data_IF_958500380173
#
_entry.id   IF_958500380173
#
_cell.length_a   1.000
_cell.length_b   1.000
_cell.length_c   1.000
_cell.angle_alpha   90.00
_cell.angle_beta   90.00
_cell.angle_gamma   90.00
#
_symmetry.space_group_name_H-M   'P 1'
#
loop_
_entity.id
_entity.type
_entity.pdbx_description
1 polymer ?
#
# COMPACT_ATOMS: atom_id res chain seq x y z
N UNK A 1 18.80 0.42 3.15
CA UNK A 1 19.04 0.51 1.51
C UNK A 1 18.59 -0.55 1.25
N UNK A 2 18.59 -1.95 1.87
CA UNK A 2 18.52 -3.44 1.00
C UNK A 2 16.95 -3.89 0.84
N UNK A 3 16.10 -3.06 1.98
CA UNK A 3 14.78 -3.40 1.54
C UNK A 3 13.76 -2.34 0.10
N UNK A 4 14.40 -1.26 -0.05
CA UNK A 4 14.12 -0.78 -1.48
C UNK A 4 14.33 -1.78 -2.07
N UNK A 5 15.42 -2.46 -3.01
CA UNK A 5 16.02 -3.47 -3.93
C UNK A 5 15.40 -4.70 -3.82
N UNK A 6 14.98 -4.96 -2.62
CA UNK A 6 13.99 -6.33 -1.97
C UNK A 6 13.04 -5.91 -3.02
N UNK A 7 11.94 -4.54 -2.56
CA UNK A 7 11.05 -4.06 -3.06
C UNK A 7 10.99 -4.45 -5.14
N UNK A 8 12.29 -3.51 -5.03
CA UNK A 8 12.32 -4.11 -6.72
C UNK A 8 11.79 -5.81 -7.29
N UNK A 9 12.66 -5.86 -6.74
CA UNK A 9 13.15 -7.76 -7.04
C UNK A 9 11.30 -8.43 -7.14
N UNK A 10 10.69 -8.15 -6.02
CA UNK A 10 9.39 -7.89 -5.61
C UNK A 10 8.09 -7.58 -6.79
N UNK A 11 8.81 -6.37 -7.50
CA UNK A 11 8.02 -5.62 -8.20
C UNK A 11 8.26 -5.88 -9.66
N UNK A 12 9.54 -6.56 -9.76
CA UNK A 12 10.20 -7.06 -11.28
C UNK A 12 9.62 -9.13 -10.92
N UNK A 13 9.08 -9.18 -10.26
CA UNK A 13 8.32 -11.06 -9.91
C UNK A 13 7.39 -10.80 -10.37
N UNK A 14 6.39 -9.80 -10.26
CA UNK A 14 5.31 -9.74 -10.23
C UNK A 14 4.86 -9.30 -11.76
N UNK A 15 5.50 -8.11 -11.99
CA UNK A 15 5.59 -7.21 -13.68
C UNK A 15 5.95 -7.86 -14.71
N UNK A 16 6.94 -8.80 -14.76
CA UNK A 16 7.27 -10.05 -15.51
C UNK A 16 6.58 -11.14 -15.15
N UNK A 17 6.24 -11.58 -14.08
CA UNK A 17 5.39 -13.22 -14.05
C UNK A 17 4.06 -12.57 -14.69
N UNK A 18 3.47 -11.57 -14.51
CA UNK A 18 2.03 -11.17 -14.95
C UNK A 18 2.18 -10.84 -16.77
N UNK A 19 3.42 -10.20 -17.04
CA UNK A 19 3.56 -10.12 -18.37
C UNK A 19 3.34 -11.82 -19.05
N UNK A 20 4.17 -12.69 -18.58
CA UNK A 20 4.90 -14.04 -19.04
C UNK A 20 3.31 -14.71 -19.16
N UNK A 21 2.63 -15.00 -18.20
CA UNK A 21 1.26 -15.80 -17.33
C UNK A 21 2.23 -16.78 -16.76
N UNK A 22 3.46 -16.57 -16.49
CA UNK A 22 4.09 -17.75 -15.78
C UNK A 22 4.41 -17.61 -14.88
N UNK A 23 5.31 -18.75 -13.75
CA UNK A 23 5.93 -18.46 -12.55
C UNK A 23 7.45 -17.70 -13.04
N UNK A 24 7.46 -16.85 -12.44
CA UNK A 24 8.56 -15.90 -12.58
C UNK A 24 9.13 -15.57 -11.10
N UNK A 25 10.34 -15.41 -10.43
CA UNK A 25 10.50 -14.91 -8.98
C UNK A 25 11.94 -14.46 -9.43
N UNK A 26 12.01 -13.06 -9.00
CA UNK A 26 13.80 -12.42 -9.17
C UNK A 26 13.43 -12.46 -7.00
N UNK A 27 14.90 -12.74 -6.98
CA UNK A 27 15.46 -12.30 -5.58
C UNK A 27 16.85 -11.39 -5.54
N UNK A 28 16.87 -10.60 -4.71
CA UNK A 28 18.19 -9.88 -4.25
C UNK A 28 19.14 -10.40 -3.92
N UNK A 29 19.93 -10.78 -4.71
CA UNK A 29 21.50 -11.12 -4.22
C UNK A 29 22.49 -10.49 -3.91
N UNK A 30 22.94 -9.36 -4.44
CA UNK A 30 23.53 -8.49 -4.02
C UNK A 30 23.63 -7.35 -4.40
N UNK A 31 23.79 -5.95 -3.52
CA UNK A 31 23.77 -4.65 -3.58
C UNK A 31 25.18 -3.63 -2.77
N UNK A 32 26.04 -3.37 -3.77
CA UNK A 32 27.32 -2.85 -3.62
C UNK A 32 27.99 -1.62 -4.12
N UNK A 33 28.19 -0.98 -3.74
CA UNK A 33 29.18 0.02 -4.43
C UNK A 33 30.49 -0.14 -5.29
N UNK A 34 30.46 -0.47 -6.40
CA UNK A 34 31.83 -0.82 -7.06
C UNK A 34 32.49 -0.24 -8.25
N UNK A 35 33.59 0.21 -8.62
CA UNK A 35 33.99 0.90 -9.78
C UNK A 35 33.16 0.02 -10.98
N UNK A 36 32.88 0.91 -12.08
CA UNK A 36 32.53 0.44 -13.33
C UNK A 36 33.65 -0.49 -13.64
N UNK A 37 34.74 -0.51 -13.97
CA UNK A 37 35.41 -1.74 -14.08
C UNK A 37 35.64 -2.63 -13.76
N UNK A 38 35.09 -2.97 -12.37
CA UNK A 38 35.10 -4.32 -11.36
C UNK A 38 33.87 -4.79 -11.77
N UNK A 39 32.78 -3.85 -11.87
CA UNK A 39 31.47 -4.62 -12.57
C UNK A 39 31.31 -5.35 -14.02
N UNK A 40 32.28 -4.33 -15.07
CA UNK A 40 32.44 -4.47 -16.84
C UNK A 40 33.05 -5.97 -16.45
N UNK A 41 33.99 -5.87 -15.42
CA UNK A 41 35.22 -7.57 -15.04
C UNK A 41 34.82 -8.09 -14.68
N UNK A 42 32.94 -8.49 -14.24
CA UNK A 42 32.55 -9.50 -13.49
C UNK A 42 31.55 -9.92 -14.55
N UNK A 43 31.38 -9.08 -15.67
CA UNK A 43 30.05 -9.47 -16.67
C UNK A 43 30.65 -11.00 -17.60
N UNK A 44 29.79 -11.72 -17.37
CA UNK A 44 30.23 -13.29 -18.26
C UNK A 44 30.37 -12.79 -19.64
N UNK A 45 30.85 -13.89 -20.45
CA UNK A 45 31.00 -13.74 -21.69
C UNK A 45 30.04 -13.68 -22.43
N UNK A 46 28.90 -14.79 -22.23
CA UNK A 46 27.37 -14.81 -22.60
C UNK A 46 27.03 -14.00 -22.20
N UNK A 47 26.13 -12.62 -21.95
CA UNK A 47 25.68 -11.81 -21.63
C UNK A 47 24.40 -10.85 -22.48
N UNK A 48 23.81 -10.51 -22.04
CA UNK A 48 22.83 -9.50 -23.05
C UNK A 48 22.86 -8.54 -21.93
N UNK A 49 23.50 -7.54 -22.61
CA UNK A 49 23.98 -5.73 -22.15
C UNK A 49 23.30 -5.04 -22.87
N UNK A 50 22.82 -4.01 -22.16
CA UNK A 50 21.78 -2.89 -22.51
C UNK A 50 21.95 -1.51 -22.05
N UNK A 51 22.17 -0.57 -22.63
CA UNK A 51 21.96 0.64 -21.70
C UNK A 51 20.94 1.43 -21.76
N UNK A 52 20.75 2.15 -20.50
CA UNK A 52 19.78 2.64 -19.94
C UNK A 52 20.19 3.99 -19.28
N UNK A 53 19.43 4.95 -20.45
CA UNK A 53 19.79 6.35 -19.51
C UNK A 53 18.26 6.68 -18.75
N UNK A 54 19.46 7.99 -17.87
CA UNK A 54 18.34 8.44 -16.89
C UNK A 54 18.04 10.10 -16.84
N UNK A 55 16.92 9.83 -17.57
CA UNK A 55 16.90 11.59 -17.52
C UNK A 55 16.04 12.23 -15.75
N UNK A 56 16.62 13.69 -16.51
CA UNK A 56 17.12 14.80 -16.24
C UNK A 56 18.51 14.20 -16.56
N UNK A 57 18.94 13.39 -15.56
CA UNK A 57 20.39 13.84 -15.00
C UNK A 57 20.92 13.51 -15.95
N UNK A 58 20.86 13.06 -17.00
CA UNK A 58 21.56 12.41 -18.09
C UNK A 58 23.10 11.48 -18.01
N UNK A 59 22.57 10.87 -17.14
CA UNK A 59 23.76 9.53 -17.22
C UNK A 59 23.19 8.47 -17.41
N UNK A 60 24.02 7.83 -17.64
CA UNK A 60 23.67 6.26 -18.13
C UNK A 60 23.89 5.43 -17.27
N UNK A 61 23.06 4.25 -17.51
CA UNK A 61 23.35 2.70 -16.59
C UNK A 61 23.50 1.68 -17.32
N UNK A 62 23.74 0.43 -17.30
CA UNK A 62 24.13 -0.49 -17.69
C UNK A 62 23.21 -1.57 -16.85
N UNK A 63 22.70 -2.30 -18.04
CA UNK A 63 21.63 -3.67 -17.19
C UNK A 63 22.58 -4.80 -18.68
N UNK A 64 22.64 -5.81 -17.46
CA UNK A 64 23.08 -7.35 -17.88
C UNK A 64 22.34 -8.16 -17.66
N UNK A 65 22.19 -9.39 -18.47
CA UNK A 65 21.38 -10.64 -18.17
C UNK A 65 21.78 -11.93 -18.54
N UNK A 66 21.86 -12.74 -18.03
CA UNK A 66 22.44 -13.89 -18.48
C UNK A 66 21.72 -14.38 -19.82
N UNK A 67 22.71 -14.89 -20.59
CA UNK A 67 21.83 -15.44 -21.75
C UNK A 67 21.16 -16.66 -21.35
N UNK A 68 21.81 -17.20 -20.53
CA UNK A 68 20.67 -18.86 -20.30
C UNK A 68 19.08 -18.29 -19.34
N UNK A 69 19.12 -16.86 -19.04
CA UNK A 69 17.93 -16.71 -18.68
C UNK A 69 17.55 -15.62 -20.15
N UNK A 70 17.75 -15.22 -20.65
CA UNK A 70 17.13 -14.19 -21.71
C UNK A 70 16.96 -15.04 -23.30
N UNK A 71 17.19 -16.20 -23.47
CA UNK A 71 16.85 -17.21 -24.44
C UNK A 71 15.24 -17.91 -24.24
N UNK A 72 15.15 -18.68 -22.69
CA UNK A 72 14.18 -18.94 -21.87
C UNK A 72 13.38 -18.01 -21.84
N UNK A 73 13.29 -16.46 -21.87
CA UNK A 73 12.57 -15.43 -21.74
C UNK A 73 11.99 -15.32 -23.36
N UNK A 74 12.73 -14.87 -23.89
CA UNK A 74 12.57 -15.14 -25.20
C UNK A 74 11.17 -16.26 -25.75
N UNK A 75 11.97 -17.35 -25.67
CA UNK A 75 11.14 -18.91 -26.21
C UNK A 75 9.65 -18.17 -25.60
N UNK A 76 9.33 -18.08 -23.99
CA UNK A 76 8.35 -17.91 -23.92
C UNK A 76 7.35 -16.80 -24.33
N UNK A 77 8.14 -16.08 -24.92
CA UNK A 77 7.64 -14.21 -25.82
C UNK A 77 7.10 -15.03 -26.93
N UNK A 78 7.37 -15.84 -27.18
CA UNK A 78 7.00 -16.26 -28.64
C UNK A 78 6.13 -17.85 -28.46
N UNK A 79 5.56 -18.09 -27.26
CA UNK A 79 5.05 -19.06 -27.21
C UNK A 79 5.31 -20.18 -26.78
N UNK A 80 6.26 -20.79 -26.28
CA UNK A 80 7.25 -21.65 -26.21
C UNK A 80 7.03 -22.27 -24.26
N UNK A 81 7.91 -23.15 -24.08
CA UNK A 81 7.81 -23.41 -22.91
C UNK A 81 9.07 -22.81 -21.82
N UNK A 82 9.90 -22.08 -22.36
CA UNK A 82 10.91 -21.48 -21.65
C UNK A 82 12.18 -22.70 -21.57
N UNK A 83 12.44 -23.35 -22.66
CA UNK A 83 13.60 -24.53 -22.50
C UNK A 83 14.10 -23.78 -23.81
N UNK A 84 14.61 -22.92 -23.89
CA UNK A 84 15.10 -22.50 -25.22
C UNK A 84 16.71 -22.45 -24.56
N UNK A 85 17.19 -22.71 -25.02
CA UNK A 85 18.93 -22.63 -24.77
C UNK A 85 19.24 -21.75 -25.50
N UNK A 86 20.34 -20.64 -25.28
CA UNK A 86 21.81 -20.09 -26.12
C UNK A 86 21.76 -20.61 -27.23
N UNK A 87 21.80 -20.25 -28.45
CA UNK A 87 22.54 -20.57 -29.48
C UNK A 87 23.79 -20.16 -29.68
N UNK A 88 24.99 -20.62 -30.19
CA UNK A 88 26.83 -20.69 -30.26
C UNK A 88 26.31 -19.14 -31.38
N UNK A 89 25.74 -18.80 -31.93
CA UNK A 89 25.60 -17.42 -32.56
C UNK A 89 25.25 -16.23 -31.87
N UNK A 90 25.02 -15.01 -31.93
CA UNK A 90 24.89 -13.77 -31.81
C UNK A 90 23.37 -13.91 -31.63
N UNK A 91 22.60 -13.19 -30.81
CA UNK A 91 21.26 -12.93 -30.75
C UNK A 91 21.28 -12.21 -31.80
N UNK A 92 19.48 -12.16 -33.06
CA UNK A 92 19.58 -11.38 -34.09
C UNK A 92 18.23 -9.80 -33.67
N UNK A 93 17.90 -9.70 -34.33
CA UNK A 93 17.70 -7.67 -34.10
C UNK A 93 15.85 -8.73 -33.78
N UNK A 94 15.43 -9.88 -34.51
CA UNK A 94 13.77 -9.80 -33.57
C UNK A 94 14.09 -10.04 -32.75
N UNK A 95 15.15 -11.49 -32.02
CA UNK A 95 15.29 -11.70 -30.58
C UNK A 95 15.64 -10.65 -29.21
N UNK A 96 16.35 -9.21 -30.27
CA UNK A 96 16.41 -7.80 -29.60
C UNK A 96 15.20 -7.52 -29.10
N UNK A 97 14.17 -7.62 -30.48
CA UNK A 97 13.10 -6.36 -30.20
C UNK A 97 12.01 -7.23 -29.03
N UNK A 98 11.92 -8.54 -28.99
CA UNK A 98 11.20 -9.38 -28.13
C UNK A 98 12.13 -9.52 -26.58
N UNK A 99 13.46 -8.60 -26.40
CA UNK A 99 13.98 -8.90 -25.00
C UNK A 99 13.60 -7.32 -24.63
N UNK A 100 13.87 -6.33 -25.58
CA UNK A 100 13.78 -4.96 -25.15
C UNK A 100 12.09 -4.99 -24.58
N UNK A 101 11.53 -5.56 -24.80
CA UNK A 101 9.80 -5.53 -24.32
C UNK A 101 10.23 -5.58 -22.27
N UNK A 102 10.81 -6.82 -22.00
CA UNK A 102 11.49 -6.81 -20.83
C UNK A 102 12.12 -5.81 -20.18
N UNK A 103 13.41 -5.49 -21.16
CA UNK A 103 13.69 -4.75 -20.31
C UNK A 103 13.18 -3.20 -20.10
N UNK A 104 12.33 -2.89 -21.02
CA UNK A 104 11.70 -2.08 -20.37
C UNK A 104 11.11 -1.91 -19.66
N UNK A 105 10.01 -2.93 -19.17
CA UNK A 105 9.56 -3.49 -17.68
C UNK A 105 10.42 -3.57 -16.55
N UNK A 106 11.58 -3.83 -16.88
CA UNK A 106 12.62 -3.97 -15.74
C UNK A 106 12.68 -2.63 -15.44
N UNK A 107 13.14 -0.97 -16.37
CA UNK A 107 13.29 0.17 -16.18
C UNK A 107 11.87 0.43 -16.10
N UNK A 108 10.97 0.54 -16.26
CA UNK A 108 9.78 0.87 -15.44
C UNK A 108 9.29 0.60 -14.36
N UNK A 109 10.05 -0.53 -13.47
CA UNK A 109 10.22 -1.38 -12.08
C UNK A 109 11.58 -0.05 -11.71
N UNK A 110 12.53 0.11 -11.70
CA UNK A 110 13.62 0.73 -11.68
C UNK A 110 12.56 2.11 -11.47
N UNK A 111 12.15 2.80 -12.79
CA UNK A 111 11.38 3.92 -12.15
C UNK A 111 10.75 4.11 -11.19
N UNK A 112 10.42 3.55 -11.01
CA UNK A 112 9.23 3.31 -9.88
C UNK A 112 9.84 3.26 -8.42
N UNK A 113 10.93 2.64 -8.41
CA UNK A 113 11.91 2.98 -6.84
C UNK A 113 12.60 4.04 -6.99
N UNK A 114 13.08 4.52 -7.70
CA UNK A 114 13.50 5.92 -7.84
C UNK A 114 12.50 7.53 -8.05
N UNK A 115 11.22 7.06 -8.19
CA UNK A 115 10.22 7.52 -8.05
C UNK A 115 9.91 9.35 -7.75
N UNK A 116 10.82 9.30 -6.19
CA UNK A 116 11.04 10.05 -4.97
C UNK A 116 11.87 11.02 -5.53
N UNK A 117 12.86 11.06 -6.67
CA UNK A 117 13.76 11.52 -7.40
C UNK A 117 13.22 12.55 -8.69
N UNK A 118 12.11 11.77 -9.01
CA UNK A 118 11.70 12.33 -10.28
C UNK A 118 12.33 12.24 -11.93
N UNK A 119 13.10 10.99 -11.67
CA UNK A 119 13.95 10.31 -12.67
C UNK A 119 13.11 9.54 -13.37
N UNK A 120 13.96 9.29 -14.86
CA UNK A 120 13.15 8.57 -15.38
C UNK A 120 14.00 7.27 -16.00
N UNK A 121 14.41 5.89 -15.67
CA UNK A 121 15.55 4.69 -16.24
C UNK A 121 14.09 4.36 -17.82
N UNK A 122 15.30 4.94 -19.38
CA UNK A 122 14.55 4.75 -20.16
C UNK A 122 15.57 3.62 -20.81
N UNK A 123 15.32 2.76 -21.44
CA UNK A 123 16.24 1.43 -22.19
C UNK A 123 16.51 2.39 -23.45
N UNK A 124 18.01 2.47 -23.88
CA UNK A 124 17.82 3.25 -25.26
C UNK A 124 18.27 1.83 -25.99
N UNK A 125 19.44 0.61 -25.82
CA UNK A 125 19.54 -0.22 -27.12
C UNK A 125 20.57 -1.11 -26.42
N UNK A 126 20.71 -2.30 -27.60
CA UNK A 126 21.32 -3.28 -26.74
C UNK A 126 23.17 -3.08 -27.19
N UNK A 127 23.60 -3.31 -26.47
CA UNK A 127 25.38 -3.02 -26.02
C UNK A 127 26.51 -4.46 -26.63
N UNK A 128 27.07 -4.21 -27.58
CA UNK A 128 28.26 -4.84 -27.49
C UNK A 128 29.34 -5.20 -26.84
N UNK A 129 29.40 -6.63 -25.96
CA UNK A 129 30.40 -6.38 -24.85
C UNK A 129 31.75 -5.23 -24.91
N UNK A 130 32.50 -4.96 -26.36
CA UNK A 130 33.51 -4.02 -26.64
C UNK A 130 32.96 -2.68 -26.65
N UNK A 131 31.71 -2.28 -26.78
CA UNK A 131 31.53 -0.76 -26.23
C UNK A 131 31.07 -0.62 -25.10
N UNK A 132 30.53 -1.41 -24.13
CA UNK A 132 30.23 -0.98 -22.71
C UNK A 132 31.31 -0.27 -21.78
N UNK A 133 32.61 -0.44 -22.24
CA UNK A 133 33.75 0.13 -21.60
C UNK A 133 33.42 1.91 -21.89
N UNK A 134 32.75 2.53 -22.80
CA UNK A 134 32.65 3.59 -22.86
C UNK A 134 31.59 4.38 -22.66
N UNK A 135 30.58 3.06 -22.10
CA UNK A 135 29.32 3.84 -21.63
C UNK A 135 29.30 4.79 -20.43
N UNK A 136 30.64 4.62 -19.60
CA UNK A 136 30.41 5.53 -18.23
C UNK A 136 32.13 5.36 -18.10
N UNK A 137 32.57 6.22 -17.64
CA UNK A 137 34.32 6.40 -16.89
C UNK A 137 34.68 5.28 -16.03
N UNK A 138 35.44 4.77 -16.61
CA UNK A 138 36.02 3.50 -15.83
C UNK A 138 36.39 3.23 -14.61
N UNK A 139 36.61 4.17 -14.35
CA UNK A 139 37.28 4.65 -12.20
C UNK A 139 35.65 5.23 -11.67
N UNK A 140 34.59 5.27 -12.29
CA UNK A 140 32.96 6.14 -11.78
C UNK A 140 32.70 4.98 -10.87
N UNK A 141 32.53 5.36 -9.51
CA UNK A 141 31.95 4.26 -8.52
C UNK A 141 30.28 4.53 -9.00
N UNK A 142 29.90 3.34 -9.00
CA UNK A 142 28.43 2.67 -9.47
C UNK A 142 28.08 1.83 -8.01
N UNK A 143 26.45 2.19 -7.71
CA UNK A 143 26.12 1.31 -7.27
C UNK A 143 25.55 -0.05 -8.33
N UNK A 144 26.24 -1.41 -7.75
CA UNK A 144 26.06 -2.81 -8.72
C UNK A 144 25.14 -3.54 -7.71
N UNK A 145 23.63 -3.95 -8.66
CA UNK A 145 22.76 -4.59 -7.79
C UNK A 145 22.71 -6.36 -8.66
N UNK A 146 22.94 -7.14 -8.33
CA UNK A 146 22.54 -8.05 -8.63
C UNK A 146 21.43 -9.25 -8.28
N UNK A 147 20.81 -9.53 -8.81
CA UNK A 147 19.11 -10.02 -8.48
C UNK A 147 19.48 -11.22 -9.73
N UNK A 148 19.00 -12.26 -8.70
CA UNK A 148 18.79 -13.56 -9.32
C UNK A 148 17.12 -14.31 -9.51
N UNK A 149 17.47 -14.55 -10.52
CA UNK A 149 15.72 -14.68 -11.46
C UNK A 149 15.42 -15.85 -12.10
N UNK A 150 15.08 -16.31 -11.61
CA UNK A 150 14.32 -17.87 -11.94
C UNK A 150 13.31 -17.68 -12.46
N UNK A 151 12.77 -19.00 -13.26
CA UNK A 151 11.28 -19.24 -14.03
C UNK A 151 11.59 -21.03 -14.14
N UNK A 152 10.59 -21.65 -14.28
CA UNK A 152 10.13 -23.21 -13.71
C UNK A 152 11.16 -23.96 -14.10
N UNK A 153 12.11 -23.87 -15.24
CA UNK A 153 13.32 -24.65 -15.85
C UNK A 153 14.34 -24.26 -16.13
N UNK A 154 15.07 -22.81 -15.80
CA UNK A 154 15.78 -21.91 -15.63
C UNK A 154 16.33 -21.01 -14.49
N UNK A 155 17.23 -20.44 -14.37
CA UNK A 155 17.95 -19.94 -13.27
C UNK A 155 18.93 -18.93 -14.15
N UNK A 156 18.76 -17.55 -13.37
CA UNK A 156 20.01 -16.40 -14.38
C UNK A 156 20.16 -15.54 -13.22
N UNK A 157 21.56 -14.55 -13.61
CA UNK A 157 21.30 -13.38 -12.95
C UNK A 157 21.29 -12.19 -14.22
N UNK A 158 20.87 -11.54 -13.71
CA UNK A 158 20.68 -10.36 -13.76
C UNK A 158 21.42 -9.13 -12.94
N UNK A 159 22.44 -8.18 -13.70
CA UNK A 159 23.06 -7.07 -12.84
C UNK A 159 22.80 -5.48 -13.52
N UNK A 160 22.79 -5.23 -12.81
CA UNK A 160 22.53 -3.16 -13.09
C UNK A 160 23.41 -2.62 -12.23
N UNK A 161 24.18 -1.93 -13.12
CA UNK A 161 25.15 -0.85 -12.42
C UNK A 161 24.55 0.62 -12.36
N UNK A 162 24.44 1.35 -11.77
CA UNK A 162 23.98 2.86 -11.66
C UNK A 162 24.74 3.51 -10.91
N UNK A 163 25.09 4.35 -11.93
CA UNK A 163 26.06 6.05 -11.20
C UNK A 163 26.07 5.96 -9.75
N UNK A 164 27.11 6.12 -9.29
CA UNK A 164 26.79 6.42 -7.67
C UNK A 164 26.55 7.89 -7.49
N UNK A 165 26.93 8.87 -8.42
CA UNK A 165 26.00 10.18 -7.84
C UNK A 165 24.32 9.89 -8.30
N UNK A 166 23.83 9.15 -8.91
CA UNK A 166 22.16 8.82 -8.81
C UNK A 166 21.67 8.33 -8.00
N UNK A 167 22.45 7.17 -7.39
CA UNK A 167 21.85 6.07 -6.16
C UNK A 167 22.05 7.04 -4.86
N UNK A 168 23.50 7.93 -4.69
CA UNK A 168 23.66 8.81 -3.47
C UNK A 168 22.38 9.83 -3.52
N UNK A 169 21.89 10.79 -4.92
CA UNK A 169 20.55 11.55 -4.61
C UNK A 169 19.60 10.60 -4.02
N UNK A 170 19.15 9.88 -3.90
CA UNK A 170 18.08 8.74 -4.10
C UNK A 170 18.27 8.48 -2.20
N UNK A 171 19.83 8.31 -1.87
CA UNK A 171 20.07 7.95 -0.12
C UNK A 171 19.97 9.36 0.50
N UNK A 172 20.44 10.64 -0.49
CA UNK A 172 20.19 11.97 0.19
C UNK A 172 18.72 12.33 0.36
N UNK A 173 18.18 12.31 -0.64
CA UNK A 173 16.41 12.58 -0.39
C UNK A 173 15.43 11.50 0.66
N UNK A 174 15.88 10.15 0.65
CA UNK A 174 15.72 9.07 1.54
C UNK A 174 16.14 10.10 3.05
N UNK A 175 16.81 10.38 3.54
CA UNK A 175 17.92 10.78 4.68
C UNK A 175 17.16 11.90 4.99
N UNK A 176 16.92 13.09 3.78
CA UNK A 176 16.39 14.12 4.06
C UNK A 176 14.55 14.21 4.04
N UNK A 177 14.12 12.91 3.60
CA UNK A 177 12.91 11.90 3.45
C UNK A 177 12.33 11.22 4.78
N UNK A 178 13.85 10.90 5.50
CA UNK A 178 13.87 10.19 7.25
C UNK A 178 13.06 11.79 8.10
N UNK A 179 11.92 12.26 8.62
CA UNK A 179 12.20 13.31 9.31
C UNK A 179 13.35 13.41 10.08
N UNK A 180 14.61 14.14 10.10
CA UNK A 180 15.30 14.32 11.38
C UNK A 180 13.79 15.70 11.84
N UNK A 181 13.75 14.55 13.26
CA UNK A 181 13.29 15.35 14.59
C UNK A 181 14.46 16.28 14.92
N UNK A 182 14.18 17.63 14.21
CA UNK A 182 14.53 18.59 14.66
C UNK A 182 14.45 19.46 13.86
N UNK A 183 13.40 20.65 13.39
CA UNK A 183 13.56 22.64 13.16
C UNK A 183 14.30 22.70 12.32
N UNK A 184 14.57 22.59 11.13
CA UNK A 184 14.11 23.79 10.38
C UNK A 184 13.04 24.76 9.72
N UNK A 185 12.76 25.58 10.10
CA UNK A 185 11.06 26.32 10.13
C UNK A 185 11.27 26.44 8.55
N UNK A 186 9.92 26.26 7.52
CA UNK A 186 9.44 26.63 6.43
C UNK A 186 9.73 27.91 6.54
N UNK A 187 9.60 28.99 5.72
CA UNK A 187 10.00 30.10 5.79
C UNK A 187 8.83 30.71 6.79
N UNK A 188 8.93 31.91 8.01
CA UNK A 188 8.15 32.40 8.65
C UNK A 188 6.82 32.71 8.40
N UNK A 189 6.54 32.86 6.67
CA UNK A 189 5.48 33.14 5.66
C UNK A 189 4.44 31.71 5.36
N UNK A 190 5.46 30.71 5.16
CA UNK A 190 4.83 29.43 5.28
C UNK A 190 3.98 29.20 6.37
N UNK A 191 5.11 29.18 7.80
CA UNK A 191 4.36 28.54 8.62
C UNK A 191 3.18 29.61 9.03
N UNK A 192 3.29 30.69 8.99
CA UNK A 192 1.90 31.97 8.83
C UNK A 192 0.84 31.65 8.41
N UNK A 193 1.06 31.38 7.08
CA UNK A 193 0.19 30.65 6.31
C UNK A 193 -0.47 29.62 6.50
N UNK A 194 0.33 28.41 7.32
CA UNK A 194 0.29 27.12 7.82
C UNK A 194 -1.29 27.37 8.68
N UNK A 195 -0.81 28.71 9.85
CA UNK A 195 -1.15 28.87 10.97
C UNK A 195 -2.69 29.33 10.91
N UNK A 196 -2.98 30.28 10.21
CA UNK A 196 -3.88 30.73 9.21
C UNK A 196 -4.82 30.19 8.68
N UNK A 197 -4.53 29.20 7.83
CA UNK A 197 -5.17 27.93 7.35
C UNK A 197 -5.80 26.76 8.47
N UNK A 198 -5.58 26.80 9.28
CA UNK A 198 -5.64 25.90 10.56
C UNK A 198 -6.31 26.23 11.63
N UNK A 199 -6.69 27.86 11.79
CA UNK A 199 -7.30 28.46 12.60
C UNK A 199 -8.88 28.49 11.57
N UNK A 200 -8.85 28.79 10.80
CA UNK A 200 -10.32 28.83 9.95
C UNK A 200 -10.67 27.26 9.15
N UNK A 201 -9.89 26.14 10.10
CA UNK A 201 -10.78 24.70 9.50
C UNK A 201 -11.67 24.88 10.78
N UNK A 202 -12.96 24.49 10.38
CA UNK A 202 -14.12 24.05 11.29
C UNK A 202 -13.78 22.36 11.92
N UNK A 203 -14.16 22.20 13.17
CA UNK A 203 -13.87 21.54 13.62
C UNK A 203 -15.17 20.98 14.92
N UNK A 204 -16.05 19.92 14.90
CA UNK A 204 -16.74 19.82 15.70
C UNK A 204 -16.21 19.79 17.20
N UNK A 205 -16.90 20.46 18.18
CA UNK A 205 -16.44 20.15 19.83
C UNK A 205 -17.84 19.77 20.13
N UNK A 206 -17.93 18.88 21.21
CA UNK A 206 -18.62 18.15 21.84
C UNK A 206 -18.30 19.12 23.32
N UNK A 207 -19.72 19.61 24.24
CA UNK A 207 -19.80 19.77 25.59
C UNK A 207 -19.86 18.41 26.43
N UNK A 208 -19.06 17.58 26.72
CA UNK A 208 -19.21 15.95 27.43
C UNK A 208 -19.84 16.51 28.91
N UNK A 209 -20.61 16.45 29.36
CA UNK A 209 -21.26 16.08 30.66
C UNK A 209 -20.80 14.32 31.20
N UNK A 210 -20.48 14.27 32.71
CA UNK A 210 -19.55 13.36 32.95
C UNK A 210 -20.86 12.24 32.68
N UNK A 211 -20.52 11.01 32.39
CA UNK A 211 -21.35 9.79 31.76
C UNK A 211 -21.98 9.39 33.21
N UNK A 212 -23.44 9.19 32.97
CA UNK A 212 -24.22 8.45 33.61
C UNK A 212 -24.21 7.28 33.65
N UNK A 213 -23.55 6.55 34.87
CA UNK A 213 -23.73 5.44 35.28
C UNK A 213 -25.02 4.56 35.38
N UNK A 214 -26.02 4.35 34.71
CA UNK A 214 -27.29 3.79 35.10
C UNK A 214 -27.66 2.36 34.25
N UNK A 215 -27.98 1.76 35.42
CA UNK A 215 -28.30 0.19 35.28
C UNK A 215 -29.28 0.12 33.68
N UNK A 216 -28.74 -1.05 33.15
CA UNK A 216 -29.69 -1.41 31.58
C UNK A 216 -31.21 -1.47 32.16
N UNK A 217 -31.55 -1.73 32.98
CA UNK A 217 -33.07 -1.94 33.34
C UNK A 217 -33.55 -0.20 33.83
N UNK A 218 -32.82 0.87 34.41
CA UNK A 218 -33.29 1.96 34.12
C UNK A 218 -33.55 2.88 32.71
N UNK A 219 -32.80 2.31 32.08
CA UNK A 219 -32.56 2.87 30.74
C UNK A 219 -34.03 2.10 29.64
N UNK A 220 -34.20 0.96 30.10
CA UNK A 220 -35.48 -0.02 29.56
C UNK A 220 -36.89 0.44 30.26
N UNK A 221 -36.32 1.38 31.31
CA UNK A 221 -38.13 1.75 31.84
C UNK A 221 -38.51 3.05 32.11
N UNK A 222 -37.47 3.33 30.60
CA UNK A 222 -37.86 5.01 30.42
C UNK A 222 -39.04 4.93 29.66
N UNK A 223 -40.17 6.37 30.26
CA UNK A 223 -41.38 6.18 29.42
C UNK A 223 -41.24 8.30 29.46
N UNK A 224 -41.43 8.48 28.47
CA UNK A 224 -42.34 10.20 28.47
C UNK A 224 -42.51 10.98 29.32
N UNK A 225 -41.44 11.59 29.85
CA UNK A 225 -42.17 12.26 31.33
C UNK A 225 -41.00 12.00 32.48
N UNK A 226 -40.48 10.92 32.58
CA UNK A 226 -40.00 10.89 33.47
C UNK A 226 -38.64 11.75 33.29
N UNK A 227 -38.38 12.12 34.67
CA UNK A 227 -37.11 12.55 34.90
C UNK A 227 -36.07 11.91 35.22
N UNK A 228 -34.47 12.34 34.43
CA UNK A 228 -33.51 11.98 34.78
C UNK A 228 -32.46 12.83 35.48
N UNK A 229 -31.91 12.82 36.51
CA UNK A 229 -31.14 13.51 37.70
C UNK A 229 -29.79 12.66 36.78
N UNK A 230 -29.16 14.00 36.34
CA UNK A 230 -27.92 13.98 35.63
C UNK A 230 -27.01 14.26 37.09
N UNK A 231 -25.83 13.21 37.47
CA UNK A 231 -24.61 13.49 38.84
C UNK A 231 -23.85 14.61 38.28
N UNK A 232 -23.93 15.70 37.20
CA UNK A 232 -23.28 16.93 36.98
C UNK A 232 -23.98 18.27 37.55
N UNK A 233 -23.54 18.71 38.22
CA UNK A 233 -23.93 20.02 39.06
C UNK A 233 -24.20 21.46 37.93
N UNK A 234 -25.71 21.60 37.55
CA UNK A 234 -25.86 22.60 36.60
C UNK A 234 -24.52 24.04 36.55
N UNK A 235 -23.80 24.44 37.42
CA UNK A 235 -22.57 24.86 37.46
C UNK A 235 -21.78 24.61 37.78
N UNK A 236 -21.47 23.45 37.63
CA UNK A 236 -20.32 22.58 37.77
C UNK A 236 -19.53 22.64 36.01
N UNK A 237 -18.20 22.04 36.38
CA UNK A 237 -17.41 22.20 34.79
C UNK A 237 -17.14 20.91 34.22
N UNK A 238 -17.58 21.05 32.92
CA UNK A 238 -17.66 20.16 31.61
C UNK A 238 -16.63 20.17 30.92
N UNK A 239 -16.71 19.13 30.16
CA UNK A 239 -15.47 19.08 29.39
C UNK A 239 -15.75 19.51 27.54
N UNK A 240 -14.73 20.30 27.20
CA UNK A 240 -15.44 20.45 26.04
C UNK A 240 -14.25 19.34 25.23
N UNK A 241 -14.82 18.51 24.02
CA UNK A 241 -14.16 17.32 23.57
C UNK A 241 -14.29 17.79 22.12
N UNK A 242 -13.26 17.23 21.38
CA UNK A 242 -13.31 17.17 19.93
C UNK A 242 -12.92 15.30 20.05
N UNK A 243 -13.75 14.64 19.15
CA UNK A 243 -13.66 13.07 18.92
C UNK A 243 -12.97 12.46 20.31
N UNK A 244 -12.38 11.95 20.57
CA UNK A 244 -11.69 11.60 22.38
C UNK A 244 -10.96 12.63 22.60
N UNK A 245 -10.54 13.79 22.94
CA UNK A 245 -9.53 14.30 23.44
C UNK A 245 -10.50 15.50 23.74
N UNK A 246 -10.25 15.88 25.36
CA UNK A 246 -10.27 16.85 25.63
C UNK A 246 -9.61 17.38 25.32
N UNK A 247 -9.75 18.93 25.26
CA UNK A 247 -9.36 19.84 24.56
C UNK A 247 -9.25 21.46 25.76
N UNK A 248 -10.97 21.68 26.20
CA UNK A 248 -10.96 22.98 27.30
C UNK A 248 -11.74 22.27 28.22
N UNK A 249 -11.98 23.14 29.15
CA UNK A 249 -12.50 22.95 30.55
C UNK A 249 -13.30 24.33 30.11
N UNK A 250 -14.80 23.91 30.49
CA UNK A 250 -16.22 24.90 29.72
C UNK A 250 -17.13 24.63 30.99
N UNK A 251 -18.31 25.75 30.95
CA UNK A 251 -19.03 25.57 31.71
C UNK A 251 -20.16 26.01 30.72
N UNK A 252 -21.25 25.30 31.12
CA UNK A 252 -22.36 25.08 30.30
C UNK A 252 -23.30 27.03 30.56
N UNK A 253 -23.30 27.21 29.17
CA UNK A 253 -24.09 28.84 28.95
C UNK A 253 -24.86 28.59 28.37
N UNK A 254 -26.06 30.42 28.54
CA UNK A 254 -26.97 30.41 27.02
C UNK A 254 -26.27 31.66 26.81
N UNK A 255 -26.41 31.88 25.37
CA UNK A 255 -26.45 33.01 24.44
C UNK A 255 -27.61 33.15 24.29
N UNK A 256 -28.49 34.81 24.39
CA UNK A 256 -29.83 34.34 23.94
C UNK A 256 -30.77 33.03 23.95
N UNK A 257 -30.98 32.74 22.81
CA UNK A 257 -31.42 31.53 22.86
C UNK A 257 -31.26 30.23 22.25
N UNK A 258 -29.31 30.46 22.11
CA UNK A 258 -28.61 29.32 21.92
C UNK A 258 -27.58 28.56 22.97
N UNK A 259 -27.73 27.36 22.75
CA UNK A 259 -26.50 26.68 24.12
C UNK A 259 -25.30 27.47 23.81
N UNK A 260 -24.75 27.55 24.67
CA UNK A 260 -23.42 27.84 24.47
C UNK A 260 -22.40 27.30 25.74
N UNK A 261 -21.13 27.32 25.24
CA UNK A 261 -20.25 26.43 26.30
C UNK A 261 -19.33 27.88 26.58
N UNK A 262 -18.98 27.86 27.38
CA UNK A 262 -17.85 29.20 28.30
C UNK A 262 -16.74 28.54 28.46
N UNK A 263 -15.66 28.94 27.51
CA UNK A 263 -14.22 28.26 27.85
C UNK A 263 -13.77 28.97 29.28
N UNK A 264 -13.35 28.25 30.15
CA UNK A 264 -13.31 28.34 31.68
C UNK A 264 -11.21 28.57 31.36
N UNK A 265 -10.62 27.42 31.10
CA UNK A 265 -9.36 26.93 30.84
C UNK A 265 -8.99 25.90 30.00
N UNK A 266 -7.76 25.52 29.30
CA UNK A 266 -6.77 24.95 28.59
C UNK A 266 -7.33 23.39 29.28
N UNK A 267 -7.75 22.94 29.02
CA UNK A 267 -7.54 21.35 29.62
C UNK A 267 -6.09 20.83 30.09
N UNK A 268 -5.86 20.48 31.46
CA UNK A 268 -4.48 20.19 32.32
C UNK A 268 -4.38 18.96 31.64
N UNK A 269 -3.83 18.80 30.17
CA UNK A 269 -3.27 16.95 29.93
C UNK A 269 -1.72 17.37 29.99
N UNK A 270 -1.46 15.80 30.70
CA UNK A 270 0.02 16.21 31.04
C UNK A 270 0.93 16.38 29.74
N UNK A 271 2.29 16.83 30.42
CA UNK A 271 2.91 17.79 29.57
C UNK A 271 3.73 16.59 28.41
N UNK A 272 3.09 15.64 28.01
CA UNK A 272 3.80 14.83 26.81
C UNK A 272 3.88 15.76 25.69
N UNK A 273 2.85 16.97 25.11
CA UNK A 273 3.15 17.30 23.70
C UNK A 273 5.23 18.39 23.75
N UNK A 274 4.87 18.82 24.87
CA UNK A 274 6.31 19.54 25.22
C UNK A 274 7.75 18.47 25.00
N UNK A 275 7.62 16.88 25.53
CA UNK A 275 8.77 15.86 25.50
C UNK A 275 8.74 15.37 23.94
N UNK A 276 7.21 15.63 23.26
CA UNK A 276 7.62 14.67 22.08
C UNK A 276 8.20 15.28 20.89
N UNK A 277 8.92 16.02 21.18
CA UNK A 277 10.27 16.41 20.24
C UNK A 277 11.36 15.44 20.23
N UNK A 278 11.42 14.71 21.22
CA UNK A 278 12.60 13.64 21.10
C UNK A 278 11.90 12.34 21.09
N UNK A 279 12.39 11.73 20.09
CA UNK A 279 12.13 10.45 19.62
C UNK A 279 10.37 10.38 19.61
N UNK A 280 9.64 9.89 18.09
CA UNK A 280 8.45 8.86 18.16
C UNK A 280 8.17 8.12 19.13
N UNK A 281 7.62 7.66 20.18
CA UNK A 281 6.90 6.62 20.78
C UNK A 281 6.21 6.10 18.97
N UNK A 282 6.52 4.75 18.95
CA UNK A 282 5.96 3.99 17.87
C UNK A 282 4.11 4.04 17.87
N UNK A 283 3.55 4.17 17.33
CA UNK A 283 1.99 4.05 17.85
C UNK A 283 1.66 2.95 18.07
N UNK A 284 1.05 2.26 19.20
CA UNK A 284 0.90 1.38 19.53
C UNK A 284 0.14 0.84 18.42
N UNK A 285 0.55 -0.29 18.27
CA UNK A 285 -0.54 -1.27 16.86
C UNK A 285 -1.42 -1.55 16.96
N UNK A 286 -2.76 -0.91 16.50
CA UNK A 286 -3.96 -1.16 16.26
C UNK A 286 -4.43 -2.04 15.37
N UNK A 287 -4.75 -3.76 16.56
CA UNK A 287 -4.33 -4.80 15.75
C UNK A 287 -5.55 -4.88 14.50
N UNK A 288 -6.83 -3.81 14.86
CA UNK A 288 -7.93 -3.58 13.66
C UNK A 288 -7.32 -3.63 12.38
N UNK A 289 -6.13 -2.49 12.25
CA UNK A 289 -5.16 -2.25 11.46
C UNK A 289 -4.43 -3.32 10.94
N UNK A 290 -4.08 -4.56 11.58
CA UNK A 290 -3.27 -5.13 10.59
C UNK A 290 -4.09 -6.28 10.49
N UNK A 291 -5.31 -6.29 10.66
CA UNK A 291 -6.46 -7.31 9.67
C UNK A 291 -6.74 -7.11 8.91
N UNK A 292 -7.04 -5.48 9.28
CA UNK A 292 -7.63 -4.74 7.84
C UNK A 292 -6.62 -4.58 6.57
N UNK A 293 -5.46 -5.00 6.98
CA UNK A 293 -4.52 -5.10 6.10
C UNK A 293 -4.38 -6.18 5.47
N UNK A 294 -4.50 -7.33 6.29
CA UNK A 294 -4.64 -8.69 6.02
C UNK A 294 -5.36 -9.08 4.96
N UNK A 295 -6.88 -8.48 4.96
CA UNK A 295 -8.36 -9.06 3.98
C UNK A 295 -7.58 -7.49 3.24
N UNK A 296 -6.96 -6.53 2.52
CA UNK A 296 -6.91 -5.51 1.50
C UNK A 296 -5.84 -6.32 1.07
N UNK A 297 -4.74 -7.35 1.83
CA UNK A 297 -3.52 -8.44 0.59
C UNK A 297 -4.67 -9.39 -0.18
N UNK A 298 -5.54 -10.55 0.97
CA UNK A 298 -6.43 -11.26 0.67
C UNK A 298 -7.17 -10.92 -0.83
N UNK A 299 -8.02 -9.89 -0.35
CA UNK A 299 -9.04 -9.42 -1.43
C UNK A 299 -8.11 -8.66 -2.77
N UNK A 300 -6.90 -8.16 -2.85
CA UNK A 300 -6.15 -7.58 -3.89
C UNK A 300 -5.85 -9.13 -4.55
N UNK A 301 -5.07 -10.47 -3.97
CA UNK A 301 -4.67 -11.90 -4.47
C UNK A 301 -6.18 -11.83 -5.00
N UNK A 302 -7.18 -12.37 -4.81
CA UNK A 302 -8.13 -13.07 -5.74
C UNK A 302 -8.79 -12.14 -6.79
N UNK A 303 -8.98 -11.20 -6.18
CA UNK A 303 -9.21 -9.74 -7.45
C UNK A 303 -8.45 -10.26 -8.80
N UNK A 304 -7.04 -9.95 -8.27
CA UNK A 304 -6.21 -10.23 -9.46
C UNK A 304 -5.56 -11.03 -9.90
N UNK A 305 -5.87 -12.56 -9.52
CA UNK A 305 -6.35 -14.10 -10.00
C UNK A 305 -7.81 -14.22 -11.16
N UNK A 306 -8.74 -13.53 -10.80
CA UNK A 306 -10.03 -13.44 -11.58
C UNK A 306 -9.87 -12.56 -12.51
N UNK A 307 -9.19 -11.59 -12.59
CA UNK A 307 -9.03 -10.48 -13.32
C UNK A 307 -7.81 -10.33 -14.35
N UNK A 308 -7.02 -11.67 -14.53
CA UNK A 308 -5.35 -11.74 -14.78
C UNK A 308 -5.03 -10.45 -14.27
N UNK A 309 -4.95 -9.78 -14.06
CA UNK A 309 -3.88 -8.57 -13.88
C UNK A 309 -3.77 -8.10 -12.40
N UNK A 310 -2.65 -7.62 -11.98
CA UNK A 310 -2.53 -7.16 -10.39
C UNK A 310 -3.67 -5.65 -10.18
N UNK A 311 -4.19 -6.56 -8.74
CA UNK A 311 -5.37 -5.50 -8.55
C UNK A 311 -5.03 -4.73 -6.85
N UNK A 312 -4.18 -3.84 -7.24
CA UNK A 312 -3.62 -3.35 -5.92
C UNK A 312 -4.44 -2.45 -5.01
N UNK A 313 -4.71 -3.11 -3.55
CA UNK A 313 -5.87 -2.51 -2.78
C UNK A 313 -4.74 -1.88 -1.54
N UNK A 314 -5.40 -1.18 -0.81
CA UNK A 314 -5.02 -0.60 0.25
C UNK A 314 -6.20 0.24 1.59
N UNK A 315 -6.56 -0.58 2.81
CA UNK A 315 -6.99 -0.17 3.68
C UNK A 315 -6.93 1.61 3.93
N UNK A 316 -8.36 2.38 3.50
CA UNK A 316 -8.26 3.38 3.73
C UNK A 316 -9.44 3.78 5.14
N UNK A 317 -9.21 4.64 6.28
CA UNK A 317 -10.19 5.22 7.11
C UNK A 317 -11.23 5.86 6.63
N UNK A 318 -12.66 5.76 7.27
CA UNK A 318 -13.50 6.19 6.43
C UNK A 318 -13.71 7.81 6.83
N UNK A 319 -14.16 8.32 5.57
CA UNK A 319 -14.50 9.92 5.88
C UNK A 319 -15.60 9.98 6.18
N UNK A 320 -15.95 11.06 7.49
CA UNK A 320 -16.92 11.36 7.76
C UNK A 320 -18.44 11.56 7.20
N UNK A 321 -18.08 12.00 5.92
CA UNK A 321 -19.00 12.31 4.45
C UNK A 321 -19.87 10.56 4.17
N UNK A 322 -19.91 9.57 4.93
CA UNK A 322 -20.18 8.20 4.19
C UNK A 322 -21.47 8.19 3.90
N UNK A 323 -21.84 8.03 2.63
CA UNK A 323 -23.54 7.97 1.97
C UNK A 323 -24.22 7.28 3.07
N UNK A 324 -25.35 7.66 3.40
CA UNK A 324 -26.54 6.78 4.02
C UNK A 324 -26.36 4.95 3.35
N UNK A 325 -26.76 4.58 4.04
CA UNK A 325 -26.97 2.70 3.73
C UNK A 325 -28.21 2.75 2.80
N UNK A 326 -27.70 2.44 1.63
CA UNK A 326 -29.12 2.70 0.46
C UNK A 326 -29.36 1.25 0.89
N UNK A 327 -31.10 0.75 1.35
CA UNK A 327 -31.36 -0.50 0.89
C UNK A 327 -30.88 -1.26 -0.15
N UNK A 328 -30.73 -0.64 -1.07
CA UNK A 328 -30.02 -1.79 -2.61
C UNK A 328 -28.20 -1.93 -2.29
N UNK A 329 -27.68 -1.67 -1.11
CA UNK A 329 -26.58 -2.32 -1.23
C UNK A 329 -26.38 -3.90 -0.42
N UNK A 330 -25.11 -4.28 -1.24
CA UNK A 330 -25.10 -5.78 -0.63
C UNK A 330 -24.19 -5.77 0.16
N UNK A 331 -24.87 -6.90 1.52
CA UNK A 331 -23.95 -6.74 3.25
C UNK A 331 -23.56 -7.92 3.55
N UNK A 332 -22.25 -8.27 3.43
CA UNK A 332 -21.69 -9.24 3.84
C UNK A 332 -20.75 -9.84 5.14
N UNK A 333 -21.48 -10.86 5.50
CA UNK A 333 -20.84 -10.92 7.10
C UNK A 333 -19.68 -11.97 7.17
N UNK A 334 -18.89 -11.57 7.51
CA UNK A 334 -17.59 -12.62 8.12
C UNK A 334 -17.53 -13.53 9.79
N UNK A 335 -17.85 -14.03 9.98
CA UNK A 335 -17.99 -14.45 11.26
C UNK A 335 -16.31 -15.15 11.22
N UNK A 336 -15.56 -14.93 12.55
CA UNK A 336 -14.14 -15.64 12.43
C UNK A 336 -14.73 -15.90 14.19
N UNK A 337 -14.11 -17.37 14.01
CA UNK A 337 -14.06 -18.47 14.77
C UNK A 337 -12.45 -18.66 15.39
N UNK A 338 -12.21 -19.22 16.54
CA UNK A 338 -10.79 -19.54 17.18
C UNK A 338 -10.30 -18.41 18.30
N UNK A 339 -9.27 -17.79 18.55
CA UNK A 339 -9.07 -17.57 19.45
C UNK A 339 -9.33 -16.11 20.16
N UNK A 340 -9.29 -15.21 19.07
CA UNK A 340 -10.15 -14.37 18.96
C UNK A 340 -11.74 -14.43 18.16
N UNK A 341 -12.35 -15.05 18.65
CA UNK A 341 -14.16 -14.78 17.68
C UNK A 341 -14.88 -13.58 17.56
N UNK A 342 -15.42 -13.31 16.28
CA UNK A 342 -15.58 -11.52 16.13
C UNK A 342 -16.10 -11.60 14.63
N UNK A 343 -17.32 -10.84 14.34
CA UNK A 343 -18.07 -10.77 13.10
C UNK A 343 -17.53 -9.43 12.52
N UNK A 344 -17.16 -9.28 11.45
CA UNK A 344 -16.64 -8.35 10.96
C UNK A 344 -17.98 -8.32 8.94
N UNK A 345 -18.43 -6.98 9.21
CA UNK A 345 -19.34 -6.65 8.29
C UNK A 345 -19.13 -5.93 7.18
N UNK A 346 -18.89 -6.38 5.45
CA UNK A 346 -18.85 -5.41 4.65
C UNK A 346 -19.94 -4.86 3.99
N UNK A 347 -20.19 -3.63 3.83
CA UNK A 347 -20.79 -3.38 2.84
C UNK A 347 -20.22 -2.93 1.24
N UNK A 348 -20.67 -3.09 0.39
CA UNK A 348 -20.32 -3.39 -0.55
C UNK A 348 -21.58 -2.26 -1.26
N UNK A 349 -21.37 -1.56 -1.80
CA UNK A 349 -22.41 0.01 -2.65
C UNK A 349 -22.74 -0.94 -3.67
N UNK A 350 -24.09 -1.01 -4.59
CA UNK A 350 -24.89 -1.80 -5.42
C UNK A 350 -23.50 -1.87 -7.03
N UNK A 351 -23.52 -0.23 -7.39
CA UNK A 351 -22.51 -0.07 -8.51
C UNK A 351 -21.44 -0.85 -8.44
N UNK A 352 -20.64 -1.23 -6.89
CA UNK A 352 -19.48 -1.97 -7.02
C UNK A 352 -20.00 -3.48 -6.84
N UNK A 353 -21.01 -3.80 -6.20
CA UNK A 353 -21.16 -5.57 -6.39
C UNK A 353 -22.04 -5.63 -7.74
N UNK A 354 -22.18 -4.94 -8.67
CA UNK A 354 -22.90 -5.03 -10.18
C UNK A 354 -21.22 -5.38 -10.87
N UNK A 355 -19.95 -4.44 -10.55
CA UNK A 355 -18.64 -4.69 -11.28
C UNK A 355 -18.00 -5.83 -10.58
N UNK A 356 -18.13 -6.18 -9.57
CA UNK A 356 -17.60 -7.35 -8.82
C UNK A 356 -18.17 -8.72 -9.55
N UNK A 357 -19.64 -9.10 -9.30
CA UNK A 357 -20.39 -9.78 -9.75
C UNK A 357 -19.98 -10.09 -11.27
N UNK A 358 -19.85 -9.17 -12.16
CA UNK A 358 -19.43 -8.82 -13.76
C UNK A 358 -17.95 -9.36 -13.72
N UNK A 359 -16.49 -9.17 -13.47
CA UNK A 359 -15.41 -9.76 -13.22
C UNK A 359 -15.39 -11.34 -12.64
N UNK A 360 -16.09 -12.01 -11.68
CA UNK A 360 -16.41 -13.28 -11.64
C UNK A 360 -17.05 -13.79 -12.35
N UNK A 361 -17.90 -13.49 -13.04
CA UNK A 361 -19.00 -14.20 -13.72
C UNK A 361 -18.25 -14.26 -15.00
N UNK A 362 -17.06 -13.44 -15.47
CA UNK A 362 -16.36 -13.29 -16.83
C UNK A 362 -17.31 -12.41 -17.56
N UNK A 363 -18.57 -12.03 -17.52
CA UNK A 363 -19.44 -11.60 -18.16
C UNK A 363 -18.73 -9.95 -19.02
N UNK A 364 -19.32 -9.96 -20.25
CA UNK A 364 -18.89 -9.03 -21.32
C UNK A 364 -19.63 -7.14 -20.63
N UNK A 365 -20.67 -7.68 -20.32
CA UNK A 365 -21.36 -6.14 -19.87
C UNK A 365 -21.81 -6.30 -18.10
N UNK A 366 -21.82 -5.15 -17.12
CA UNK A 366 -22.19 -5.48 -15.71
C UNK A 366 -23.72 -5.34 -15.98
N UNK A 367 -24.64 -6.69 -15.32
CA UNK A 367 -26.10 -6.37 -15.92
C UNK A 367 -26.75 -5.19 -14.54
N UNK A 368 -27.73 -4.81 -15.60
CA UNK A 368 -28.36 -3.48 -14.52
C UNK A 368 -28.91 -3.52 -13.45
N UNK A 369 -29.38 -4.49 -13.13
CA UNK A 369 -30.03 -4.83 -11.54
C UNK A 369 -28.70 -6.36 -10.96
N UNK A 370 -29.17 -6.65 -9.79
CA UNK A 370 -27.97 -7.45 -9.01
C UNK A 370 -29.17 -8.58 -9.08
N UNK A 371 -28.50 -9.79 -10.04
CA UNK A 371 -29.04 -11.22 -9.94
C UNK A 371 -28.98 -12.14 -8.86
N UNK A 372 -29.56 -13.22 -8.80
CA UNK A 372 -29.41 -14.30 -7.93
C UNK A 372 -27.96 -15.16 -8.37
N UNK A 373 -27.41 -14.91 -9.52
CA UNK A 373 -26.09 -15.53 -9.48
C UNK A 373 -25.23 -14.66 -9.34
N UNK A 374 -25.66 -13.16 -9.34
CA UNK A 374 -24.30 -12.04 -9.31
C UNK A 374 -24.37 -12.00 -7.76
N UNK A 375 -25.57 -12.13 -6.93
CA UNK A 375 -25.38 -12.17 -5.00
C UNK A 375 -24.38 -13.97 -5.21
N UNK A 376 -24.98 -14.48 -5.72
CA UNK A 376 -23.74 -16.05 -5.62
C UNK A 376 -22.39 -16.28 -5.56
N UNK A 377 -22.33 -15.40 -7.03
CA UNK A 377 -20.96 -15.16 -7.57
C UNK A 377 -20.19 -14.35 -6.61
N UNK A 378 -20.32 -13.13 -6.03
CA UNK A 378 -20.33 -12.31 -4.93
C UNK A 378 -20.17 -12.84 -3.01
N UNK A 379 -20.84 -13.86 -2.94
CA UNK A 379 -20.68 -14.39 -1.80
C UNK A 379 -19.60 -15.52 -1.78
N UNK A 380 -19.87 -16.36 -2.93
CA UNK A 380 -18.12 -16.91 -3.43
C UNK A 380 -16.79 -16.18 -2.96
N UNK A 381 -16.71 -15.06 -4.40
CA UNK A 381 -15.65 -14.07 -3.83
C UNK A 381 -14.93 -13.68 -2.86
N UNK A 382 -16.20 -13.40 -1.68
CA UNK A 382 -15.83 -13.27 -0.56
C UNK A 382 -15.39 -14.52 0.44
N UNK A 383 -16.09 -15.71 0.03
CA UNK A 383 -15.39 -17.24 0.54
C UNK A 383 -14.37 -17.42 0.11
N UNK A 384 -14.09 -17.01 -1.48
CA UNK A 384 -12.41 -17.56 -1.73
C UNK A 384 -11.25 -16.49 -0.45
N UNK A 385 -12.00 -14.93 -0.36
CA UNK A 385 -10.95 -14.04 0.06
C UNK A 385 -10.84 -14.72 1.46
N UNK A 386 -12.35 -14.89 2.28
CA UNK A 386 -11.57 -15.37 3.35
C UNK A 386 -10.91 -16.74 3.66
N UNK A 387 -11.08 -17.39 2.78
CA UNK A 387 -9.94 -18.92 2.85
C UNK A 387 -8.56 -18.30 2.67
N UNK A 388 -8.35 -17.20 1.92
CA UNK A 388 -7.07 -16.85 1.99
C UNK A 388 -6.55 -15.91 3.35
N UNK A 389 -7.54 -15.15 3.98
CA UNK A 389 -7.39 -14.14 5.23
C UNK A 389 -7.16 -15.83 6.11
N UNK A 390 -7.60 -16.69 6.41
CA UNK A 390 -7.45 -17.76 7.28
C UNK A 390 -6.66 -18.34 7.03
N UNK A 391 -6.07 -18.60 5.92
CA UNK A 391 -4.55 -18.84 5.68
C UNK A 391 -3.39 -18.00 6.19
N UNK A 392 -3.63 -17.02 5.51
CA UNK A 392 -2.01 -16.01 5.74
C UNK A 392 -2.77 -15.31 7.10
N UNK A 393 -3.58 -15.41 7.52
CA UNK A 393 -3.89 -15.27 9.19
C UNK A 393 -3.31 -15.57 10.29
N UNK A 394 -2.92 -17.21 9.82
CA UNK A 394 -2.58 -18.56 10.71
C UNK A 394 -1.06 -17.93 11.71
N UNK A 395 -0.39 -17.35 11.19
CA UNK A 395 0.82 -17.11 11.54
C UNK A 395 0.60 -15.99 12.72
N UNK A 396 -0.48 -15.41 12.61
CA UNK A 396 -0.97 -13.98 13.70
C UNK A 396 -1.98 -15.04 15.20
N UNK A 397 -2.77 -15.42 14.52
CA UNK A 397 -3.91 -15.93 14.85
C UNK A 397 -4.05 -17.80 14.74
N UNK A 398 -3.41 -18.53 15.50
CA UNK A 398 -3.16 -19.92 15.10
C UNK A 398 -4.91 -20.92 15.48
N UNK A 399 -5.42 -21.63 14.57
CA UNK A 399 -6.65 -21.80 14.50
C UNK A 399 -7.92 -20.95 14.13
N UNK A 400 -7.48 -19.70 13.45
CA UNK A 400 -8.04 -19.11 13.31
C UNK A 400 -8.94 -19.95 11.51
N UNK A 401 -10.64 -19.41 11.60
CA UNK A 401 -11.37 -19.90 10.68
C UNK A 401 -12.34 -18.84 10.18
N UNK A 402 -12.71 -18.50 9.46
CA UNK A 402 -13.21 -17.47 8.56
C UNK A 402 -14.35 -17.77 7.83
N UNK A 403 -15.79 -17.77 7.64
CA UNK A 403 -16.36 -17.90 7.09
C UNK A 403 -17.27 -16.76 7.19
N UNK A 404 -18.01 -16.32 5.37
CA UNK A 404 -18.39 -15.35 5.04
C UNK A 404 -19.65 -15.76 4.65
N UNK A 405 -20.91 -15.33 4.96
CA UNK A 405 -22.02 -15.27 4.26
C UNK A 405 -22.89 -14.12 4.06
N UNK A 406 -23.87 -13.86 2.86
CA UNK A 406 -24.54 -12.91 2.73
C UNK A 406 -25.73 -12.46 4.14
N UNK A 407 -25.35 -11.23 4.31
CA UNK A 407 -25.72 -11.32 5.93
C UNK A 407 -27.09 -9.73 5.81
N UNK A 408 -27.83 -10.04 6.32
CA UNK A 408 -28.75 -8.64 7.18
C UNK A 408 -27.71 -7.37 7.90
N UNK A 409 -28.46 -6.29 8.29
CA UNK A 409 -27.71 -5.26 8.83
C UNK A 409 -27.06 -5.90 9.70
N UNK A 410 -25.63 -5.08 10.41
CA UNK A 410 -25.29 -5.39 11.45
C UNK A 410 -25.72 -5.47 12.47
N UNK A 411 -26.07 -6.58 13.90
CA UNK A 411 -26.69 -6.32 14.50
C UNK A 411 -25.88 -5.26 15.66
N UNK A 412 -24.58 -4.87 15.57
CA UNK A 412 -24.03 -3.74 16.25
C UNK A 412 -24.05 -2.32 16.07
N UNK A 413 -24.82 -1.12 16.72
CA UNK A 413 -24.40 0.14 16.48
C UNK A 413 -23.23 0.29 15.67
N UNK A 414 -23.55 1.13 14.78
CA UNK A 414 -22.21 1.79 14.09
C UNK A 414 -21.46 2.23 15.55
N UNK A 415 -19.99 1.76 15.31
CA UNK A 415 -19.28 2.33 16.83
C UNK A 415 -18.82 4.15 16.36
N UNK A 416 -19.28 4.99 17.11
CA UNK A 416 -19.64 6.36 17.26
C UNK A 416 -17.94 6.83 16.72
#
# INVERSE_FOLDING_TARGET
MIRQYEGFARNVTNSIGAYLRIGFQAGLASAEHVSYREFIGAVPEKSYLGSVKIEPIGAAALIQMDMALAFPLIDVLLGGEGVGQPPSREITEIEEQILETIMRIICRELQNVWQALGVQFVFEQRQQPGRVQHLLPVEEKTLGLSFELSMKNCRGLMSIAVPAVVSGALLRKISAGRPRSQTQMGSEEAAERLRQRLLTCPFHLDLQLDLLTSSAKDLADLVPGRMLILKHRADGIAELVSEERTIFQAKVARVGNSRAAQVMAAAKNNSSWRNTMASPAEPRPNPAHKFMQLWAESLSLVLGQIAGVPFPMMPAEATPEKPAVAETDVLLTATIAGPAPGELSFRVPLVRALILAKLFMQEESAPAELTADGRSALEELFRQVAGYVATSGRATLPGIAVTVALGETPTWAPAS
#
